data_IF_861014008577
#
_entry.id   IF_861014008577
#
_cell.length_a   1.000
_cell.length_b   1.000
_cell.length_c   1.000
_cell.angle_alpha   90.00
_cell.angle_beta   90.00
_cell.angle_gamma   90.00
#
_symmetry.space_group_name_H-M   'P 1'
#
loop_
_entity.id
_entity.type
_entity.pdbx_description
1 polymer ?
#
# COMPACT_ATOMS: atom_id res chain seq x y z
N UNK A 1 -24.94 11.95 0.38
CA UNK A 1 -23.97 10.81 0.45
C UNK A 1 -22.97 11.50 1.11
N UNK A 2 -22.17 11.22 2.05
CA UNK A 2 -21.12 11.74 2.83
C UNK A 2 -19.91 11.47 2.50
N UNK A 3 -19.46 12.43 2.03
CA UNK A 3 -17.69 12.98 1.25
C UNK A 3 -16.48 12.18 2.06
N UNK A 4 -16.64 12.08 3.31
CA UNK A 4 -15.83 11.44 4.25
C UNK A 4 -16.21 9.98 4.09
N UNK A 5 -17.33 8.90 3.73
CA UNK A 5 -17.19 7.76 3.46
C UNK A 5 -16.93 7.59 2.39
N UNK A 6 -16.60 8.27 1.42
CA UNK A 6 -16.52 7.95 0.00
C UNK A 6 -14.70 7.68 -0.02
N UNK A 7 -13.90 8.86 0.71
CA UNK A 7 -12.43 9.52 0.78
C UNK A 7 -12.55 7.82 1.59
N UNK A 8 -12.91 7.91 3.02
CA UNK A 8 -11.95 6.48 3.58
C UNK A 8 -12.47 5.33 2.80
N UNK A 9 -13.30 4.74 2.22
CA UNK A 9 -13.59 3.71 1.42
C UNK A 9 -12.15 3.98 0.34
N UNK A 10 -12.23 4.67 -0.64
CA UNK A 10 -11.07 4.85 -1.48
C UNK A 10 -9.74 4.68 -0.58
N UNK A 11 -9.43 5.29 0.82
CA UNK A 11 -8.21 4.90 1.42
C UNK A 11 -8.14 3.28 1.59
N UNK A 12 -8.79 2.78 2.10
CA UNK A 12 -9.01 1.37 2.43
C UNK A 12 -9.10 0.33 1.47
N UNK A 13 -9.21 0.86 -0.16
CA UNK A 13 -9.14 -0.29 -1.64
C UNK A 13 -7.55 0.02 -1.35
N UNK A 14 -7.42 1.41 -1.48
CA UNK A 14 -5.38 1.69 -2.28
C UNK A 14 -5.04 1.01 -1.30
N UNK A 15 -5.21 0.86 -0.16
CA UNK A 15 -4.21 0.21 1.38
C UNK A 15 -4.59 -1.44 0.80
N UNK A 16 -5.56 -1.85 0.78
CA UNK A 16 -5.80 -3.42 0.46
C UNK A 16 -4.72 -3.80 -0.87
N UNK A 17 -5.16 -3.36 -1.72
CA UNK A 17 -4.56 -3.22 -3.17
C UNK A 17 -3.18 -3.02 -3.16
N UNK A 18 -2.59 -2.07 -2.52
CA UNK A 18 -1.38 -2.12 -2.80
C UNK A 18 -0.20 -2.85 -1.39
N UNK A 19 -1.10 -3.45 -0.59
CA UNK A 19 -0.52 -4.43 0.27
C UNK A 19 -0.24 -5.67 -0.31
N UNK A 20 -1.27 -6.08 -1.29
CA UNK A 20 -1.57 -7.69 -2.13
C UNK A 20 -0.20 -7.21 -2.89
N UNK A 21 -0.30 -6.35 -3.92
CA UNK A 21 1.12 -5.82 -4.95
C UNK A 21 2.25 -6.38 -4.30
N UNK A 22 2.31 -4.90 -2.65
CA UNK A 22 3.81 -5.42 -1.94
C UNK A 22 4.03 -6.76 -1.71
N UNK A 23 2.87 -8.08 -1.46
CA UNK A 23 3.39 -8.94 -0.67
C UNK A 23 3.82 -9.74 -2.57
N UNK A 24 3.35 -9.40 -3.41
CA UNK A 24 3.77 -10.00 -5.28
C UNK A 24 4.99 -9.89 -4.79
N UNK A 25 5.47 -8.94 -4.45
CA UNK A 25 6.96 -7.71 -5.08
C UNK A 25 7.85 -8.67 -4.39
N UNK A 26 7.37 -8.44 -2.63
CA UNK A 26 8.35 -9.16 -1.62
C UNK A 26 8.53 -10.46 -1.91
N UNK A 27 7.60 -11.52 -2.58
CA UNK A 27 7.85 -12.34 -3.00
C UNK A 27 9.06 -12.91 -3.88
N UNK A 28 8.99 -12.10 -4.88
CA UNK A 28 9.25 -11.54 -6.15
C UNK A 28 10.89 -11.51 -6.08
N UNK A 29 11.63 -10.70 -4.84
CA UNK A 29 12.74 -9.82 -4.80
C UNK A 29 13.29 -11.36 -3.79
N UNK A 30 12.35 -12.15 -3.44
CA UNK A 30 13.30 -13.38 -2.06
C UNK A 30 13.69 -14.51 -3.05
N UNK A 31 12.86 -14.70 -4.32
CA UNK A 31 12.97 -15.71 -4.85
C UNK A 31 14.26 -15.49 -6.07
N UNK A 32 14.29 -14.18 -6.49
CA UNK A 32 14.91 -13.78 -7.67
C UNK A 32 15.97 -12.65 -7.39
N UNK A 33 17.31 -12.69 -7.86
CA UNK A 33 18.22 -11.42 -7.24
C UNK A 33 17.56 -10.40 -7.99
N UNK A 34 16.80 -8.71 -6.82
CA UNK A 34 16.19 -7.78 -7.57
C UNK A 34 16.96 -7.60 -8.31
N UNK A 35 16.67 -6.65 -9.81
CA UNK A 35 17.45 -5.41 -9.88
C UNK A 35 16.86 -3.89 -9.06
N UNK A 36 17.41 -2.98 -9.19
CA UNK A 36 17.03 -1.84 -8.77
C UNK A 36 15.67 -1.24 -9.06
N UNK A 37 15.14 -1.49 -10.22
CA UNK A 37 13.94 -0.92 -10.14
C UNK A 37 12.74 -1.51 -9.07
N UNK A 38 13.20 -2.89 -9.07
CA UNK A 38 12.38 -3.81 -8.59
C UNK A 38 12.45 -3.12 -6.77
N UNK A 39 13.64 -2.92 -6.52
CA UNK A 39 13.46 -2.15 -4.74
C UNK A 39 13.51 -1.25 -5.13
N UNK A 40 13.50 -0.29 -6.03
CA UNK A 40 12.64 1.03 -5.70
C UNK A 40 11.10 1.03 -5.79
N UNK A 41 10.22 -0.03 -6.59
CA UNK A 41 9.26 -0.25 -6.44
C UNK A 41 8.36 -0.90 -5.32
N UNK A 42 9.56 -1.57 -4.56
CA UNK A 42 9.16 -1.95 -3.10
C UNK A 42 8.62 -0.94 -2.24
N UNK A 43 10.19 -0.40 -2.46
CA UNK A 43 10.18 1.06 -1.12
C UNK A 43 9.03 1.95 -1.58
N UNK A 44 8.61 2.02 -2.86
CA UNK A 44 6.82 3.01 -3.10
C UNK A 44 6.03 2.05 -2.52
N UNK A 45 5.80 1.29 -2.57
CA UNK A 45 5.02 0.18 -2.19
C UNK A 45 4.51 0.47 -0.37
N UNK A 46 5.99 0.27 -0.01
CA UNK A 46 6.16 -0.27 1.63
C UNK A 46 5.55 1.24 2.15
N UNK A 47 5.76 2.71 0.97
CA UNK A 47 5.76 3.93 1.50
C UNK A 47 4.03 4.29 1.76
N UNK A 48 3.87 3.60 0.40
CA UNK A 48 1.90 3.98 0.16
C UNK A 48 1.28 3.26 1.45
N UNK A 49 1.59 1.92 1.86
CA UNK A 49 0.62 1.29 2.56
C UNK A 49 1.19 1.74 4.15
N UNK A 50 2.26 2.44 4.40
CA UNK A 50 2.56 2.88 6.11
C UNK A 50 1.57 4.50 5.96
N UNK A 51 1.48 4.92 4.91
CA UNK A 51 0.77 6.21 4.81
C UNK A 51 -0.61 6.14 4.83
N UNK A 52 -1.25 5.04 4.07
CA UNK A 52 -2.94 4.94 3.85
C UNK A 52 -3.37 4.12 5.58
N UNK A 53 -1.99 3.13 5.81
CA UNK A 53 -2.42 2.55 7.38
C UNK A 53 -2.09 3.61 8.42
N UNK A 54 -1.39 5.06 8.07
CA UNK A 54 -1.86 5.98 9.50
C UNK A 54 -2.96 6.98 8.98
N UNK A 55 -3.35 7.11 7.61
CA UNK A 55 -4.55 7.48 7.33
C UNK A 55 -5.88 6.85 8.27
N UNK A 56 -5.96 6.12 7.83
CA UNK A 56 -6.59 5.12 8.02
C UNK A 56 -6.88 5.34 9.91
N UNK A 57 -5.56 5.32 10.55
CA UNK A 57 -5.59 5.24 11.71
C UNK A 57 -6.68 6.73 12.47
N UNK A 58 -5.97 8.02 11.59
CA UNK A 58 -6.27 9.15 11.85
C UNK A 58 -8.00 9.55 11.71
N UNK A 59 -8.32 8.42 10.98
CA UNK A 59 -10.05 8.64 10.40
C UNK A 59 -10.87 7.69 11.36
N UNK A 60 -10.28 6.66 12.34
CA UNK A 60 -10.83 5.98 13.15
C UNK A 60 -11.01 7.01 14.89
N UNK A 61 -12.79 6.91 15.05
CA UNK A 61 -13.03 7.99 15.94
C UNK A 61 -12.74 7.76 17.54
#
# INVERSE_FOLDING_TARGET
MDDGDARRFAIATVHEETSNLLRIVEEICHRYPPDDDLQFVRYLLRMIVAETKRTMRRDDP
#
